data_IF_762543368358
#
_entry.id   IF_762543368358
#
_cell.length_a   1.000
_cell.length_b   1.000
_cell.length_c   1.000
_cell.angle_alpha   90.00
_cell.angle_beta   90.00
_cell.angle_gamma   90.00
#
_symmetry.space_group_name_H-M   'P 1'
#
loop_
_entity.id
_entity.type
_entity.pdbx_description
1 polymer ?
#
# COMPACT_ATOMS: atom_id res chain seq x y z
N UNK A 1 -9.63 18.18 7.97
CA UNK A 1 -11.12 17.59 8.02
C UNK A 1 -10.64 16.20 7.10
N UNK A 2 -10.70 14.84 7.93
CA UNK A 2 -10.64 13.67 6.84
C UNK A 2 -11.59 13.11 6.22
N UNK A 3 -11.45 13.10 4.99
CA UNK A 3 -12.61 12.59 4.22
C UNK A 3 -12.64 10.99 4.19
N UNK A 4 -13.76 10.51 3.48
CA UNK A 4 -13.89 8.31 4.02
C UNK A 4 -13.15 8.22 2.75
N UNK A 5 -12.86 8.60 1.99
CA UNK A 5 -11.63 8.44 0.96
C UNK A 5 -10.59 7.95 1.35
N UNK A 6 -9.97 9.51 2.37
CA UNK A 6 -8.75 9.50 2.91
C UNK A 6 -8.11 8.47 4.29
N UNK A 7 -9.52 8.01 5.08
CA UNK A 7 -9.49 7.39 5.91
C UNK A 7 -9.55 5.69 5.87
N UNK A 8 -10.41 5.51 4.41
CA UNK A 8 -9.81 4.42 3.72
C UNK A 8 -8.66 4.16 3.33
N UNK A 9 -7.70 4.80 2.72
CA UNK A 9 -6.75 4.53 2.40
C UNK A 9 -5.39 4.62 3.23
N UNK A 10 -5.97 5.13 4.49
CA UNK A 10 -5.12 4.98 5.70
C UNK A 10 -5.30 3.34 6.26
N UNK A 11 -6.63 3.42 6.27
CA UNK A 11 -6.72 2.30 6.67
C UNK A 11 -6.13 1.02 5.73
N UNK A 12 -5.80 1.06 4.83
CA UNK A 12 -5.65 0.00 4.21
C UNK A 12 -4.31 -0.09 3.99
N UNK A 13 -3.47 1.05 3.90
CA UNK A 13 -2.18 1.32 4.00
C UNK A 13 -1.75 0.72 5.66
N UNK A 14 -2.23 1.40 6.23
CA UNK A 14 -1.83 0.63 7.81
C UNK A 14 -2.44 -0.86 8.12
N UNK A 15 -3.29 -1.37 7.48
CA UNK A 15 -3.15 -3.29 7.24
C UNK A 15 -2.18 -3.53 6.66
N UNK A 16 -1.70 -2.90 5.70
CA UNK A 16 -0.43 -3.77 4.36
C UNK A 16 0.61 -3.59 5.54
N UNK A 17 1.19 -2.49 6.11
CA UNK A 17 2.27 -2.37 6.88
C UNK A 17 2.09 -3.44 7.86
N UNK A 18 1.21 -3.43 8.95
CA UNK A 18 0.89 -4.66 9.62
C UNK A 18 0.82 -6.02 9.56
N UNK A 19 -0.13 -6.42 8.04
CA UNK A 19 0.41 -7.78 7.23
C UNK A 19 1.57 -7.81 7.18
N UNK A 20 2.74 -7.20 6.62
CA UNK A 20 3.88 -7.76 6.23
C UNK A 20 4.83 -7.63 7.13
N UNK A 21 4.30 -7.15 8.69
CA UNK A 21 5.43 -7.30 10.04
C UNK A 21 4.76 -8.36 10.20
N UNK A 22 3.98 -8.85 10.25
CA UNK A 22 2.93 -10.11 10.78
C UNK A 22 4.26 -11.87 9.96
N UNK A 23 3.96 -11.18 8.77
CA UNK A 23 4.88 -12.11 7.69
C UNK A 23 6.10 -12.12 8.06
N UNK A 24 7.08 -11.01 8.20
CA UNK A 24 8.34 -11.40 8.62
C UNK A 24 8.35 -11.57 10.10
N UNK A 25 7.50 -12.05 10.97
CA UNK A 25 7.70 -12.19 12.51
C UNK A 25 7.17 -13.94 12.40
N UNK A 26 6.47 -14.53 10.91
CA UNK A 26 6.66 -15.50 11.07
C UNK A 26 7.35 -16.24 10.44
N UNK A 27 8.19 -15.66 9.45
CA UNK A 27 9.63 -15.99 8.89
C UNK A 27 9.73 -16.22 9.94
N UNK A 28 11.14 -14.91 10.32
CA UNK A 28 11.50 -14.80 11.79
C UNK A 28 11.28 -16.71 12.75
N UNK A 29 10.29 -16.32 12.92
CA UNK A 29 10.10 -17.65 13.84
C UNK A 29 10.07 -19.13 13.41
N UNK A 30 9.85 -19.50 12.48
CA UNK A 30 9.94 -20.42 11.56
C UNK A 30 11.54 -21.00 10.99
N UNK A 31 12.53 -20.05 10.81
CA UNK A 31 13.74 -20.18 10.33
C UNK A 31 14.62 -19.34 10.85
N UNK A 32 14.55 -18.89 11.44
CA UNK A 32 15.51 -17.87 12.51
C UNK A 32 16.35 -19.18 13.11
N UNK A 33 18.16 -18.90 12.80
CA UNK A 33 18.98 -19.46 13.80
C UNK A 33 19.35 -19.07 14.83
N UNK A 34 19.74 -19.09 15.50
CA UNK A 34 20.61 -18.82 17.02
C UNK A 34 21.16 -17.67 17.23
N UNK A 35 21.78 -17.32 15.88
CA UNK A 35 22.13 -16.25 15.99
C UNK A 35 21.61 -14.68 15.68
N UNK A 36 20.20 -14.99 15.10
CA UNK A 36 19.40 -14.22 14.74
C UNK A 36 19.49 -13.64 13.44
N UNK A 37 20.38 -14.88 13.02
CA UNK A 37 20.17 -14.73 11.06
C UNK A 37 18.93 -15.42 10.32
N UNK A 38 19.14 -15.60 9.36
CA UNK A 38 17.92 -16.37 8.40
C UNK A 38 18.41 -17.82 8.08
N UNK A 39 18.29 -18.61 8.64
CA UNK A 39 18.54 -19.88 7.26
C UNK A 39 18.42 -18.84 5.75
N UNK A 40 19.17 -19.96 5.26
CA UNK A 40 18.93 -19.69 3.53
C UNK A 40 17.65 -20.14 3.05
N UNK A 41 16.93 -20.64 3.77
CA UNK A 41 15.42 -20.84 3.19
C UNK A 41 14.06 -19.78 3.61
N UNK A 42 14.75 -19.25 4.63
CA UNK A 42 14.35 -18.37 5.37
C UNK A 42 14.80 -16.91 4.18
N UNK A 43 15.71 -17.02 4.16
CA UNK A 43 16.24 -15.69 3.26
C UNK A 43 15.02 -15.98 1.81
N UNK A 44 15.34 -16.96 1.13
CA UNK A 44 14.35 -17.47 -0.10
C UNK A 44 13.06 -16.79 0.44
N UNK A 45 12.02 -17.51 1.44
CA UNK A 45 11.17 -17.02 1.78
C UNK A 45 10.62 -15.45 2.29
N UNK A 46 11.57 -14.89 2.37
CA UNK A 46 11.89 -13.39 2.75
C UNK A 46 11.55 -13.14 1.48
N UNK A 47 12.32 -13.36 0.28
CA UNK A 47 12.20 -12.65 -1.51
C UNK A 47 11.07 -12.87 -1.79
N UNK A 48 10.51 -14.01 -1.43
CA UNK A 48 9.44 -14.69 -1.88
C UNK A 48 7.95 -13.56 -1.47
N UNK A 49 8.01 -13.49 0.51
CA UNK A 49 7.52 -12.81 0.86
C UNK A 49 7.65 -11.27 -0.19
N UNK A 50 8.72 -10.69 0.00
CA UNK A 50 8.27 -9.40 -0.39
C UNK A 50 8.10 -8.93 -1.97
N UNK A 51 8.00 -9.73 -2.76
CA UNK A 51 7.82 -10.32 -4.45
C UNK A 51 5.63 -10.31 -4.16
N UNK A 52 5.53 -11.62 -3.31
CA UNK A 52 4.15 -11.33 -3.05
C UNK A 52 3.72 -10.09 -2.88
N UNK A 53 4.20 -9.31 -2.04
CA UNK A 53 4.16 -7.96 -1.21
C UNK A 53 3.95 -7.03 -1.78
N UNK A 54 4.60 -6.92 -3.10
CA UNK A 54 4.55 -5.99 -4.03
C UNK A 54 3.19 -6.38 -4.76
N UNK A 55 3.25 -7.12 -5.32
CA UNK A 55 1.82 -8.09 -6.31
C UNK A 55 0.15 -8.04 -5.37
N UNK A 56 0.78 -7.94 -4.49
CA UNK A 56 -0.51 -7.30 -3.30
C UNK A 56 -1.05 -5.80 -3.24
N UNK A 57 -0.06 -5.21 -2.80
CA UNK A 57 -0.08 -3.59 -2.83
C UNK A 57 -0.25 -3.20 -4.49
N UNK A 58 0.18 -3.88 -5.60
CA UNK A 58 -0.51 -3.38 -6.76
C UNK A 58 -1.83 -4.12 -7.22
N UNK A 59 -2.35 -4.71 -6.75
CA UNK A 59 -3.56 -5.06 -6.74
C UNK A 59 -4.84 -4.27 -5.52
N UNK A 60 -4.10 -4.43 -4.68
CA UNK A 60 -4.94 -3.00 -3.97
C UNK A 60 -4.82 -1.69 -4.37
N UNK A 61 -3.67 -0.66 -4.71
CA UNK A 61 -3.76 -0.02 -5.46
C UNK A 61 -4.54 -0.16 -6.47
N UNK A 62 -4.50 -0.94 -7.43
CA UNK A 62 -5.67 -0.95 -9.00
C UNK A 62 -6.88 -1.08 -8.53
N UNK A 63 -7.50 -1.89 -7.02
CA UNK A 63 -8.32 -2.15 -6.79
C UNK A 63 -9.30 -0.47 -6.26
N UNK A 64 -7.78 0.33 -5.62
CA UNK A 64 -8.64 1.72 -4.84
C UNK A 64 -8.87 2.48 -6.10
N UNK A 65 -8.06 2.42 -6.95
CA UNK A 65 -8.38 3.32 -7.95
C UNK A 65 -9.68 3.25 -8.90
N UNK A 66 -10.08 2.11 -8.65
CA UNK A 66 -11.60 1.64 -9.24
C UNK A 66 -12.79 1.89 -8.26
N UNK A 67 -12.55 1.71 -7.14
CA UNK A 67 -13.42 1.91 -5.75
C UNK A 67 -13.87 3.03 -5.85
N UNK A 68 -12.30 4.14 -5.74
CA UNK A 68 -12.75 5.31 -4.92
C UNK A 68 -12.58 6.29 -6.17
N UNK A 69 -11.94 6.40 -7.24
CA UNK A 69 -11.83 7.46 -8.35
C UNK A 69 -13.51 7.51 -8.45
N UNK A 70 -13.58 9.17 -8.51
CA UNK A 70 -14.74 9.65 -9.09
C UNK A 70 -14.88 10.01 -10.24
N UNK A 71 -15.04 9.43 -11.94
CA UNK A 71 -15.37 9.63 -12.66
C UNK A 71 -15.36 11.44 -13.07
N UNK A 72 -16.50 11.80 -12.25
CA UNK A 72 -16.89 13.17 -11.94
C UNK A 72 -15.84 14.59 -11.70
N UNK A 73 -14.90 13.92 -10.84
CA UNK A 73 -13.61 14.75 -10.05
C UNK A 73 -12.65 15.33 -11.02
N UNK A 74 -12.70 14.86 -12.27
CA UNK A 74 -11.04 14.94 -12.91
C UNK A 74 -12.01 15.83 -14.28
N UNK A 75 -13.21 15.71 -14.64
CA UNK A 75 -14.03 17.46 -15.46
C UNK A 75 -14.41 18.06 -15.05
N UNK A 76 -13.99 18.80 -14.22
CA UNK A 76 -14.40 20.42 -13.33
C UNK A 76 -13.41 21.48 -14.30
N UNK A 77 -13.69 21.53 -15.35
CA UNK A 77 -13.24 22.88 -15.97
C UNK A 77 -13.38 24.27 -15.20
N UNK A 78 -13.62 24.52 -13.97
CA UNK A 78 -13.38 25.51 -13.55
C UNK A 78 -13.01 26.02 -12.65
N UNK A 79 -11.55 25.62 -12.11
CA UNK A 79 -10.83 25.78 -11.19
C UNK A 79 -9.92 26.50 -12.14
N UNK A 80 -9.55 26.50 -13.29
CA UNK A 80 -7.93 27.48 -13.64
C UNK A 80 -8.31 28.13 -14.69
N UNK A 81 -9.97 28.76 -14.63
CA UNK A 81 -10.43 29.99 -15.20
C UNK A 81 -10.76 31.39 -14.52
N UNK A 82 -10.59 31.67 -13.29
CA UNK A 82 -10.64 32.09 -12.10
C UNK A 82 -9.66 33.08 -11.76
N UNK A 83 -8.02 32.23 -11.94
CA UNK A 83 -6.88 32.89 -11.58
C UNK A 83 -6.14 33.54 -13.08
N UNK A 84 -6.88 33.87 -13.87
CA UNK A 84 -6.09 34.41 -15.45
C UNK A 84 -6.49 35.92 -15.61
N UNK A 85 -8.13 36.21 -15.24
CA UNK A 85 -8.14 37.43 -15.21
C UNK A 85 -7.99 39.14 -14.27
N UNK A 86 -6.52 38.70 -13.52
CA UNK A 86 -6.07 39.90 -13.47
C UNK A 86 -4.69 40.25 -14.08
N UNK A 87 -5.32 40.80 -14.95
CA UNK A 87 -4.40 42.25 -15.50
C UNK A 87 -4.41 42.36 -17.26
#
# INVERSE_FOLDING_TARGET
MVEREQLIEIAVAVTAVFLMIGIMIGIGSMYGGDNGSLSSDGGEMLVGAIVGFIFLLTAVGIGLAYVLNDPDDDLDPDEDADSQSAV
#
